data_IF_497412944584
#
_entry.id   IF_497412944584
#
_cell.length_a   1.000
_cell.length_b   1.000
_cell.length_c   1.000
_cell.angle_alpha   90.00
_cell.angle_beta   90.00
_cell.angle_gamma   90.00
#
_symmetry.space_group_name_H-M   'P 1'
#
loop_
_entity.id
_entity.type
_entity.pdbx_description
1 polymer ?
#
# COMPACT_ATOMS: atom_id res chain seq x y z
N UNK A 1 30.47 -13.63 -10.06
CA UNK A 1 30.19 -12.80 -8.63
C UNK A 1 29.54 -13.85 -7.82
N UNK A 2 29.84 -13.74 -6.34
CA UNK A 2 29.70 -14.28 -5.32
C UNK A 2 27.78 -14.67 -4.89
N UNK A 3 27.79 -16.14 -4.68
CA UNK A 3 26.07 -16.52 -5.30
C UNK A 3 25.34 -16.07 -3.91
N UNK A 4 25.14 -14.85 -3.75
CA UNK A 4 23.89 -14.79 -2.91
C UNK A 4 23.25 -15.71 -2.05
N UNK A 5 22.69 -16.22 -1.10
CA UNK A 5 21.39 -17.15 -0.86
C UNK A 5 20.78 -16.06 -1.38
N UNK A 6 19.49 -17.17 -1.86
CA UNK A 6 18.32 -16.29 -2.39
C UNK A 6 18.18 -15.27 -0.84
N UNK A 7 17.76 -15.69 0.22
CA UNK A 7 16.98 -15.10 1.35
C UNK A 7 18.27 -14.16 2.00
N UNK A 8 19.47 -13.42 1.29
CA UNK A 8 20.36 -12.50 1.49
C UNK A 8 19.57 -10.74 1.53
N UNK A 9 19.23 -11.21 0.26
CA UNK A 9 18.37 -9.47 -0.13
C UNK A 9 17.20 -9.07 0.73
N UNK A 10 15.93 -9.91 0.86
CA UNK A 10 15.14 -9.68 1.90
C UNK A 10 15.82 -9.50 3.44
N UNK A 11 16.75 -10.06 4.15
CA UNK A 11 17.20 -9.88 5.21
C UNK A 11 17.91 -8.74 5.42
N UNK A 12 18.80 -8.19 4.28
CA UNK A 12 19.39 -6.96 4.17
C UNK A 12 18.41 -5.72 3.99
N UNK A 13 17.28 -5.86 3.78
CA UNK A 13 16.19 -5.16 3.26
C UNK A 13 15.09 -5.18 4.98
N UNK A 14 15.17 -6.06 5.61
CA UNK A 14 15.16 -6.25 6.87
C UNK A 14 15.90 -5.53 7.65
N UNK A 15 16.79 -5.90 8.07
CA UNK A 15 18.18 -5.03 8.94
C UNK A 15 17.85 -3.27 8.52
N UNK A 16 17.83 -3.23 7.30
CA UNK A 16 18.13 -2.01 6.88
C UNK A 16 16.77 -0.88 7.70
N UNK A 17 15.53 -1.64 7.24
CA UNK A 17 14.28 -1.04 7.68
C UNK A 17 14.29 -1.24 8.90
N UNK A 18 14.68 -2.17 9.76
CA UNK A 18 14.87 -1.80 11.44
C UNK A 18 15.51 -1.50 11.64
N UNK A 19 16.71 -0.54 11.53
CA UNK A 19 17.55 0.80 11.55
C UNK A 19 16.73 1.75 11.73
N UNK A 20 15.89 1.85 10.56
CA UNK A 20 15.10 3.24 9.79
C UNK A 20 13.98 3.18 10.93
N UNK A 21 13.08 2.16 11.07
CA UNK A 21 12.21 2.01 12.13
C UNK A 21 12.41 2.07 13.35
N UNK A 22 13.46 1.70 13.78
CA UNK A 22 14.32 2.32 15.57
C UNK A 22 14.13 3.89 15.33
N UNK A 23 15.04 4.54 14.29
CA UNK A 23 15.01 5.60 13.80
C UNK A 23 13.82 6.63 14.27
N UNK A 24 12.31 6.08 13.43
CA UNK A 24 11.52 7.04 13.25
C UNK A 24 10.52 6.45 14.75
N UNK A 25 10.89 5.52 15.40
CA UNK A 25 10.35 5.69 16.84
C UNK A 25 11.18 6.42 17.88
N UNK A 26 12.24 7.15 17.78
CA UNK A 26 12.74 7.76 18.08
C UNK A 26 12.39 9.36 18.20
N UNK A 27 12.07 9.14 16.71
CA UNK A 27 11.34 10.93 16.45
C UNK A 27 10.42 10.65 16.52
N UNK A 28 8.82 10.10 16.66
CA UNK A 28 7.64 9.39 17.18
C UNK A 28 8.07 9.79 18.73
N UNK A 29 8.79 9.51 19.63
CA UNK A 29 8.82 10.01 20.66
C UNK A 29 8.99 11.48 21.39
N UNK A 30 10.11 12.04 20.42
CA UNK A 30 10.21 13.27 20.53
C UNK A 30 8.86 14.56 19.92
N UNK A 31 8.39 13.81 18.96
CA UNK A 31 7.35 14.63 18.32
C UNK A 31 5.80 14.13 18.69
N UNK A 32 5.80 13.34 19.25
CA UNK A 32 4.25 12.61 19.77
C UNK A 32 3.32 12.07 18.44
N UNK A 33 4.72 11.89 17.62
CA UNK A 33 3.44 11.57 16.01
C UNK A 33 3.56 10.40 15.19
N UNK A 34 3.36 9.09 15.63
CA UNK A 34 3.07 8.05 15.03
C UNK A 34 3.46 7.87 13.67
N UNK A 35 2.66 8.78 12.92
CA UNK A 35 2.53 8.73 11.41
C UNK A 35 3.25 9.05 10.46
N UNK A 36 4.61 8.91 11.35
CA UNK A 36 5.99 9.03 10.37
C UNK A 36 6.59 7.50 10.14
N UNK A 37 5.72 6.61 10.84
CA UNK A 37 6.02 4.92 10.46
C UNK A 37 5.45 4.58 9.04
N UNK A 38 4.41 5.21 8.68
CA UNK A 38 4.00 4.91 7.47
C UNK A 38 4.62 5.55 6.03
N UNK A 39 5.30 6.83 6.20
CA UNK A 39 5.83 7.17 5.41
C UNK A 39 7.43 6.65 5.50
N UNK A 40 8.30 6.08 6.56
CA UNK A 40 9.42 5.58 6.50
C UNK A 40 8.84 4.02 5.86
N UNK A 41 7.81 3.43 6.19
CA UNK A 41 7.31 2.08 5.45
C UNK A 41 7.31 1.98 3.69
N UNK A 42 6.88 3.17 3.25
CA UNK A 42 6.53 3.43 2.00
C UNK A 42 8.13 4.17 1.54
N UNK A 43 8.79 4.51 2.27
CA UNK A 43 10.25 5.17 1.79
C UNK A 43 11.35 3.66 1.93
N UNK A 44 10.98 2.63 2.62
CA UNK A 44 11.16 1.36 2.49
C UNK A 44 11.07 0.42 1.66
N UNK A 45 9.96 0.47 1.17
CA UNK A 45 9.45 -0.16 0.01
C UNK A 45 9.81 0.65 -1.61
N UNK A 46 10.31 1.72 -1.22
CA UNK A 46 10.69 2.12 -2.57
C UNK A 46 11.98 2.02 -2.49
N UNK A 47 12.99 2.05 -1.60
CA UNK A 47 14.38 1.28 -1.25
C UNK A 47 14.30 0.04 -1.88
N UNK A 48 13.82 -0.83 -1.22
CA UNK A 48 13.71 -2.35 -1.62
C UNK A 48 13.51 -2.95 -3.04
N UNK A 49 12.60 -2.05 -3.83
CA UNK A 49 12.63 -2.00 -5.18
C UNK A 49 13.95 -1.52 -6.14
N UNK A 50 14.52 -0.42 -5.61
CA UNK A 50 15.98 -0.27 -6.07
C UNK A 50 17.13 -1.25 -5.91
N UNK A 51 16.99 -1.80 -3.93
CA UNK A 51 18.18 -2.79 -3.71
C UNK A 51 17.89 -4.24 -4.38
N UNK A 52 16.54 -4.05 -4.40
CA UNK A 52 16.54 -5.41 -5.63
C UNK A 52 16.68 -5.62 -7.18
N UNK A 53 16.99 -4.18 -7.26
CA UNK A 53 17.07 -4.07 -9.13
C UNK A 53 17.93 -4.18 -8.61
N UNK A 54 19.00 -3.48 -7.72
CA UNK A 54 20.93 -3.47 -7.72
C UNK A 54 21.24 -5.23 -7.63
N UNK A 55 20.75 -5.61 -6.38
CA UNK A 55 21.76 -6.53 -6.04
C UNK A 55 20.99 -7.70 -6.45
N UNK A 56 19.97 -7.85 -7.82
CA UNK A 56 19.15 -9.01 -8.55
C UNK A 56 20.35 -9.10 -9.28
N UNK A 57 20.18 -10.52 -9.79
CA UNK A 57 20.85 -11.51 -10.83
C UNK A 57 20.18 -11.72 -12.19
N UNK A 58 18.72 -11.10 -12.40
CA UNK A 58 17.65 -11.62 -13.04
C UNK A 58 18.19 -10.80 -14.37
N UNK A 59 17.92 -10.87 -15.57
CA UNK A 59 17.83 -10.32 -16.93
C UNK A 59 17.48 -8.59 -16.74
N UNK A 60 18.24 -7.36 -17.34
CA UNK A 60 18.19 -6.02 -17.43
C UNK A 60 16.82 -5.48 -17.37
N UNK A 61 16.21 -6.04 -17.97
CA UNK A 61 14.59 -5.99 -18.49
C UNK A 61 14.07 -6.06 -16.88
N UNK A 62 13.61 -7.37 -16.50
CA UNK A 62 13.20 -7.29 -15.42
C UNK A 62 13.54 -6.90 -13.84
N UNK A 63 14.64 -6.43 -13.86
CA UNK A 63 15.75 -5.55 -12.93
C UNK A 63 15.12 -3.86 -12.77
N UNK A 64 15.10 -3.50 -14.00
CA UNK A 64 14.34 -2.30 -14.50
C UNK A 64 13.12 -1.93 -14.45
N UNK A 65 12.07 -3.20 -14.81
CA UNK A 65 10.60 -3.36 -14.41
C UNK A 65 10.74 -3.00 -12.67
N UNK A 66 11.37 -3.66 -12.20
CA UNK A 66 11.34 -3.87 -10.85
C UNK A 66 11.38 -2.23 -10.13
N UNK A 67 12.69 -1.56 -10.59
CA UNK A 67 13.04 -0.40 -10.47
C UNK A 67 11.96 1.01 -10.61
N UNK A 68 11.35 0.73 -12.10
CA UNK A 68 10.30 1.61 -12.25
C UNK A 68 9.04 1.32 -12.18
N UNK A 69 8.76 0.26 -12.13
CA UNK A 69 6.89 -0.14 -11.52
C UNK A 69 7.20 0.24 -10.33
N UNK A 70 7.77 -0.42 -9.06
CA UNK A 70 7.77 -0.47 -7.69
C UNK A 70 8.35 0.73 -7.40
N UNK A 71 9.56 1.19 -7.83
CA UNK A 71 10.28 2.56 -7.42
C UNK A 71 9.24 3.58 -7.25
N UNK A 72 8.67 3.86 -8.80
CA UNK A 72 7.55 5.10 -9.39
C UNK A 72 6.57 4.96 -8.00
N UNK A 73 5.81 3.37 -7.99
CA UNK A 73 4.62 3.07 -7.14
C UNK A 73 5.32 3.86 -5.30
N UNK A 74 6.21 3.22 -4.88
CA UNK A 74 6.45 3.25 -3.74
C UNK A 74 7.01 4.99 -3.86
N UNK A 75 7.72 5.82 -4.40
CA UNK A 75 8.20 6.72 -4.10
C UNK A 75 7.26 7.92 -4.10
N UNK A 76 5.85 7.41 -4.94
CA UNK A 76 4.44 8.19 -4.94
C UNK A 76 3.86 8.50 -3.46
N UNK A 77 3.59 7.01 -2.99
CA UNK A 77 3.02 6.43 -1.83
C UNK A 77 3.65 7.08 -0.75
N UNK A 78 5.38 7.50 -0.49
CA UNK A 78 5.91 8.30 -0.10
C UNK A 78 5.91 9.54 0.16
N UNK A 79 5.95 10.29 -1.11
CA UNK A 79 5.22 11.70 -1.51
C UNK A 79 4.34 12.42 -0.62
N UNK A 80 3.31 11.54 -0.70
CA UNK A 80 2.02 11.55 -0.68
C UNK A 80 1.79 11.25 0.80
N UNK A 81 2.39 10.58 1.84
CA UNK A 81 2.34 10.08 3.22
C UNK A 81 3.07 10.95 3.85
N UNK A 82 4.30 11.71 2.89
CA UNK A 82 5.39 12.73 4.04
C UNK A 82 4.52 14.14 4.12
N UNK A 83 3.99 14.50 2.64
CA UNK A 83 3.28 15.65 2.52
C UNK A 83 1.74 15.46 3.70
N UNK A 84 1.37 14.26 4.12
CA UNK A 84 0.20 14.28 5.01
C UNK A 84 0.82 13.99 6.65
N UNK A 85 1.73 13.85 6.95
CA UNK A 85 2.70 13.74 8.38
C UNK A 85 3.22 15.34 8.68
N UNK A 86 3.59 16.00 7.62
CA UNK A 86 3.79 16.76 7.73
C UNK A 86 2.77 18.20 7.94
N UNK A 87 2.06 18.35 7.33
CA UNK A 87 1.06 19.41 7.09
C UNK A 87 -0.26 18.72 8.38
N UNK A 88 -0.74 17.75 8.56
CA UNK A 88 -1.63 17.79 9.59
C UNK A 88 -1.59 16.68 10.70
N UNK A 89 -1.77 16.81 12.18
CA UNK A 89 -2.43 16.20 12.94
C UNK A 89 -2.29 14.53 12.91
N UNK A 90 -1.17 14.47 13.89
CA UNK A 90 -1.22 12.73 14.22
C UNK A 90 -2.72 11.94 13.56
N UNK A 91 -2.53 11.02 12.93
CA UNK A 91 -3.56 10.18 11.79
C UNK A 91 -4.57 9.52 13.63
N UNK A 92 -5.40 9.56 13.16
CA UNK A 92 -6.93 8.89 14.64
C UNK A 92 -6.18 7.96 15.06
N UNK A 93 -6.15 6.51 13.94
CA UNK A 93 -5.87 5.64 14.22
C UNK A 93 -4.26 5.52 15.56
N UNK A 94 -3.52 6.28 15.16
CA UNK A 94 -2.26 6.05 16.14
C UNK A 94 -2.55 6.97 17.24
N UNK A 95 -3.19 8.10 17.28
CA UNK A 95 -3.87 8.86 18.51
C UNK A 95 -5.21 8.04 19.03
N UNK A 96 -5.30 7.20 18.81
CA UNK A 96 -6.31 6.02 19.20
C UNK A 96 -5.34 5.14 19.94
N UNK A 97 -4.03 4.25 19.21
CA UNK A 97 -3.59 3.34 19.67
C UNK A 97 -2.33 4.15 20.72
N UNK A 98 -2.17 5.23 20.96
CA UNK A 98 -1.32 5.66 22.13
C UNK A 98 -1.92 5.61 23.33
N UNK A 99 -3.66 6.25 23.11
CA UNK A 99 -4.76 5.78 24.60
C UNK A 99 -4.76 4.56 24.93
N UNK A 100 -5.02 3.41 23.79
CA UNK A 100 -5.72 2.41 23.93
C UNK A 100 -4.15 1.85 24.90
N UNK A 101 -3.11 2.37 24.40
CA UNK A 101 -1.70 1.50 24.93
C UNK A 101 -1.00 2.19 26.38
N UNK A 102 -2.09 2.93 27.06
CA UNK A 102 -1.18 4.21 28.05
C UNK A 102 -0.22 4.56 27.84
N UNK A 103 -0.23 5.10 26.00
CA UNK A 103 1.13 5.52 25.75
C UNK A 103 2.83 4.74 25.95
N UNK A 104 2.65 3.47 25.77
CA UNK A 104 3.62 2.24 26.19
C UNK A 104 4.63 2.15 25.17
N UNK A 105 5.57 2.96 25.29
CA UNK A 105 6.61 2.74 24.33
C UNK A 105 7.36 1.65 23.71
N UNK A 106 7.18 0.33 24.41
CA UNK A 106 7.90 -1.11 24.18
C UNK A 106 6.56 -1.35 22.93
N UNK A 107 5.65 -1.21 23.20
CA UNK A 107 4.33 -1.30 22.44
C UNK A 107 4.25 -0.44 20.92
N UNK A 108 4.69 0.60 21.37
CA UNK A 108 4.97 1.42 19.81
C UNK A 108 6.56 0.98 19.06
N UNK A 109 7.82 0.84 20.04
CA UNK A 109 8.72 -0.02 19.51
C UNK A 109 8.38 -1.16 18.96
N UNK A 110 7.32 -2.06 19.43
CA UNK A 110 7.69 -3.72 18.68
C UNK A 110 6.68 -3.21 17.42
N UNK A 111 5.69 -2.38 17.74
CA UNK A 111 4.57 -2.07 16.48
C UNK A 111 5.72 -1.47 15.02
N UNK A 112 6.68 -0.37 15.29
CA UNK A 112 7.68 0.06 14.09
C UNK A 112 8.70 -0.89 13.99
N UNK A 113 9.15 -1.76 14.68
CA UNK A 113 10.00 -2.83 14.44
C UNK A 113 9.26 -4.13 13.41
N UNK A 114 7.88 -4.36 13.93
CA UNK A 114 6.95 -4.94 12.94
C UNK A 114 6.89 -4.45 11.52
N UNK A 115 7.07 -3.49 10.98
CA UNK A 115 6.75 -2.29 9.94
C UNK A 115 8.11 -3.21 8.76
N UNK A 116 9.28 -3.52 9.74
CA UNK A 116 10.52 -3.62 9.21
C UNK A 116 10.09 -5.35 8.46
N UNK A 117 9.43 -6.18 9.22
CA UNK A 117 9.41 -7.19 8.55
C UNK A 117 8.20 -7.54 7.80
N UNK A 118 6.92 -6.42 7.74
CA UNK A 118 6.29 -6.53 6.57
C UNK A 118 6.82 -5.95 5.69
N UNK A 119 7.90 -4.81 5.68
CA UNK A 119 8.63 -4.37 4.27
C UNK A 119 9.28 -5.56 3.48
N UNK A 120 9.97 -6.43 4.24
CA UNK A 120 10.59 -7.62 3.62
C UNK A 120 9.87 -8.38 3.44
N UNK A 121 8.66 -8.29 3.87
CA UNK A 121 7.74 -9.66 3.46
C UNK A 121 7.01 -9.22 2.24
N UNK A 122 6.41 -7.78 2.10
CA UNK A 122 5.37 -7.70 1.18
C UNK A 122 6.33 -7.11 -0.04
N UNK A 123 7.86 -7.12 -0.13
CA UNK A 123 8.90 -7.01 -1.15
C UNK A 123 9.39 -8.50 -1.55
N UNK A 124 8.66 -9.23 -1.35
CA UNK A 124 9.19 -10.47 -1.66
C UNK A 124 8.45 -10.51 -2.94
N UNK A 125 7.86 -9.82 -4.01
CA UNK A 125 7.06 -9.93 -4.98
C UNK A 125 8.54 -9.14 -5.65
N UNK A 126 8.91 -8.35 -5.53
CA UNK A 126 10.41 -7.36 -6.12
C UNK A 126 11.55 -8.47 -6.10
N UNK A 127 11.46 -9.93 -5.45
CA UNK A 127 12.45 -10.14 -5.03
C UNK A 127 12.73 -11.42 -6.17
N UNK A 128 11.21 -11.75 -6.50
CA UNK A 128 11.01 -12.71 -7.64
C UNK A 128 10.83 -12.28 -8.93
N UNK A 129 10.84 -11.01 -9.01
CA UNK A 129 10.87 -10.27 -10.59
C UNK A 129 12.38 -10.04 -10.89
N UNK A 130 13.15 -9.47 -9.57
CA UNK A 130 14.29 -8.94 -9.86
C UNK A 130 15.45 -10.05 -10.06
N UNK A 131 15.29 -11.22 -9.85
CA UNK A 131 16.04 -12.32 -10.26
C UNK A 131 15.81 -13.14 -11.42
N UNK A 132 14.77 -12.59 -11.93
CA UNK A 132 14.36 -13.26 -13.30
C UNK A 132 15.23 -13.14 -14.36
N UNK A 133 16.14 -14.25 -14.47
CA UNK A 133 17.11 -14.68 -15.45
C UNK A 133 16.27 -14.58 -17.11
N UNK A 134 15.11 -15.28 -16.40
CA UNK A 134 14.34 -15.91 -17.88
C UNK A 134 13.73 -14.57 -19.17
N UNK A 135 14.14 -14.50 -20.15
CA UNK A 135 13.47 -13.52 -21.03
C UNK A 135 12.32 -13.03 -20.75
N UNK A 136 11.52 -12.26 -20.57
CA UNK A 136 10.43 -11.93 -20.28
C UNK A 136 9.65 -11.85 -21.81
N UNK A 137 8.29 -12.58 -21.51
CA UNK A 137 7.38 -12.40 -23.12
C UNK A 137 6.97 -11.14 -23.07
N UNK A 138 7.11 -10.69 -24.37
CA UNK A 138 6.53 -9.23 -24.45
C UNK A 138 5.10 -9.16 -24.23
N UNK A 139 4.30 -9.89 -24.37
CA UNK A 139 2.92 -9.47 -23.85
C UNK A 139 2.94 -9.55 -22.27
N UNK A 140 3.63 -10.30 -21.72
CA UNK A 140 3.48 -10.24 -20.00
C UNK A 140 3.95 -9.06 -19.48
N UNK A 141 4.94 -8.66 -19.96
CA UNK A 141 5.59 -6.90 -20.11
C UNK A 141 4.64 -5.86 -20.47
N UNK A 142 3.76 -5.91 -21.86
CA UNK A 142 2.80 -5.21 -22.14
C UNK A 142 1.67 -5.05 -20.80
N UNK A 143 1.15 -6.42 -20.72
CA UNK A 143 0.35 -6.73 -19.98
C UNK A 143 0.57 -5.82 -18.00
N UNK A 144 1.35 -5.96 -18.01
CA UNK A 144 2.29 -5.56 -16.52
C UNK A 144 2.11 -4.20 -16.85
N UNK A 145 2.91 -3.05 -17.79
CA UNK A 145 2.98 -1.86 -17.99
C UNK A 145 1.08 -1.20 -17.93
N UNK A 146 0.60 -1.69 -18.47
CA UNK A 146 -1.05 -1.70 -18.49
C UNK A 146 -1.67 -2.11 -17.46
N UNK A 147 -1.57 -2.84 -16.35
CA UNK A 147 -2.32 -3.20 -14.98
C UNK A 147 -1.71 -1.63 -14.15
N UNK A 148 -0.51 -1.42 -14.39
CA UNK A 148 0.40 -0.93 -13.33
C UNK A 148 -0.42 0.50 -13.85
N UNK A 149 -0.42 1.19 -15.02
CA UNK A 149 -0.95 2.40 -15.72
C UNK A 149 -2.62 2.28 -14.93
N UNK A 150 -3.17 1.77 -15.28
CA UNK A 150 -4.70 1.77 -15.10
C UNK A 150 -4.58 1.55 -13.52
N UNK A 151 -3.43 0.62 -12.68
CA UNK A 151 -3.71 1.04 -10.99
C UNK A 151 -3.59 2.43 -10.73
N UNK A 152 -2.12 3.08 -10.88
CA UNK A 152 -1.65 4.13 -10.58
C UNK A 152 -2.63 4.90 -10.88
N UNK A 153 -3.23 5.41 -11.86
CA UNK A 153 -4.41 6.11 -12.58
C UNK A 153 -5.79 6.20 -11.82
N UNK A 154 -6.42 4.59 -11.72
CA UNK A 154 -7.49 4.74 -11.25
C UNK A 154 -7.41 5.05 -9.74
N UNK A 155 -6.45 5.03 -9.06
CA UNK A 155 -5.97 5.18 -7.68
C UNK A 155 -6.19 6.57 -7.37
N UNK A 156 -5.40 7.22 -8.40
CA UNK A 156 -5.04 9.03 -8.34
C UNK A 156 -6.63 9.45 -8.68
N UNK A 157 -7.16 9.10 -9.64
CA UNK A 157 -8.56 9.37 -10.28
C UNK A 157 -9.36 8.93 -8.59
N UNK A 158 -9.43 8.07 -8.05
CA UNK A 158 -10.39 7.98 -6.71
C UNK A 158 -10.00 9.26 -5.56
N UNK A 159 -8.91 9.17 -5.38
CA UNK A 159 -7.78 9.82 -4.28
C UNK A 159 -8.70 11.14 -5.07
N UNK A 160 -8.47 12.25 -6.20
CA UNK A 160 -8.69 12.94 -6.62
C UNK A 160 -10.16 13.23 -6.20
N UNK A 161 -10.98 12.76 -7.05
CA UNK A 161 -13.08 12.51 -6.80
C UNK A 161 -12.90 12.96 -5.13
N UNK A 162 -12.36 12.04 -4.31
CA UNK A 162 -12.76 12.19 -2.49
C UNK A 162 -12.31 13.30 -2.17
N UNK A 163 -11.24 14.08 -2.65
CA UNK A 163 -10.96 15.68 -2.28
C UNK A 163 -11.42 16.48 -2.85
N UNK A 164 -11.94 16.12 -4.40
CA UNK A 164 -12.61 17.43 -4.38
C UNK A 164 -13.96 17.64 -3.97
N UNK A 165 -14.23 16.19 -3.09
CA UNK A 165 -15.42 16.39 -2.10
C UNK A 165 -15.75 16.76 -0.75
N UNK A 166 -14.47 16.38 -0.65
CA UNK A 166 -14.07 16.75 0.86
C UNK A 166 -13.57 18.16 0.96
N UNK A 167 -13.43 18.97 0.04
CA UNK A 167 -12.59 20.26 -0.23
C UNK A 167 -14.33 21.16 0.27
N UNK A 168 -15.92 20.67 -0.25
CA UNK A 168 -16.60 21.61 -0.46
C UNK A 168 -17.09 21.10 1.37
N UNK A 169 -17.53 22.34 2.35
CA UNK A 169 -18.05 22.29 3.14
C UNK A 169 -19.62 21.75 3.39
N UNK A 170 -20.24 22.06 2.42
CA UNK A 170 -21.53 21.49 2.12
C UNK A 170 -21.89 19.84 2.15
N UNK A 171 -20.30 19.18 2.02
CA UNK A 171 -20.70 17.83 1.95
C UNK A 171 -20.48 17.18 3.61
N UNK A 172 -19.80 18.12 4.42
CA UNK A 172 -19.66 18.18 5.38
C UNK A 172 -20.90 16.61 6.13
N UNK A 173 -20.64 15.64 7.06
CA UNK A 173 -21.24 15.00 7.11
C UNK A 173 -21.69 13.95 6.89
N UNK A 174 -21.64 14.27 5.10
CA UNK A 174 -21.59 12.84 3.90
C UNK A 174 -20.90 12.27 3.23
N UNK A 175 -21.19 11.36 2.45
CA UNK A 175 -20.32 10.28 1.76
C UNK A 175 -20.45 10.74 0.39
N UNK A 176 -19.17 10.65 0.05
CA UNK A 176 -18.69 10.73 -1.36
C UNK A 176 -19.06 9.27 -2.53
N UNK A 177 -20.22 9.58 -3.51
CA UNK A 177 -20.72 8.59 -4.37
C UNK A 177 -20.56 8.90 -5.50
N UNK A 178 -19.66 10.07 -5.60
CA UNK A 178 -19.96 10.34 -7.00
C UNK A 178 -17.96 9.32 -7.80
N UNK A 179 -18.10 9.25 -9.65
CA UNK A 179 -17.06 8.68 -10.13
C UNK A 179 -17.10 7.43 -9.74
N UNK A 180 -16.01 6.98 -9.38
CA UNK A 180 -15.71 5.56 -9.04
C UNK A 180 -16.10 5.27 -7.54
N UNK A 181 -16.43 5.87 -6.91
CA UNK A 181 -17.00 5.97 -5.75
C UNK A 181 -18.59 5.25 -5.33
N UNK A 182 -19.23 5.29 -6.70
CA UNK A 182 -20.39 4.91 -6.86
C UNK A 182 -20.04 3.51 -7.02
N UNK A 183 -19.29 3.00 -7.54
CA UNK A 183 -19.20 1.41 -7.66
C UNK A 183 -18.53 0.93 -6.92
N UNK A 184 -17.66 1.48 -6.43
CA UNK A 184 -17.01 0.59 -4.92
C UNK A 184 -17.13 1.87 -3.75
N UNK A 185 -16.73 1.54 -2.31
CA UNK A 185 -16.81 2.40 -1.44
C UNK A 185 -15.44 2.37 -1.18
N UNK A 186 -14.31 1.65 -2.14
CA UNK A 186 -13.06 1.76 -1.45
C UNK A 186 -12.33 1.34 -2.73
N UNK A 187 -12.37 2.34 -3.83
CA UNK A 187 -12.22 1.99 -5.12
C UNK A 187 -10.45 2.42 -5.09
N UNK A 188 -10.11 3.24 -4.61
CA UNK A 188 -8.68 3.30 -4.59
C UNK A 188 -8.01 2.23 -4.19
N UNK A 189 -8.32 1.77 -2.94
CA UNK A 189 -8.02 0.10 -2.45
C UNK A 189 -7.99 -1.29 -3.81
N UNK A 190 -9.32 -1.00 -4.32
CA UNK A 190 -8.92 -2.18 -5.13
C UNK A 190 -8.01 -2.07 -6.55
N UNK A 191 -7.62 -0.48 -6.88
CA UNK A 191 -6.49 -0.27 -7.75
C UNK A 191 -5.00 -0.09 -7.54
N UNK A 192 -5.06 -0.06 -5.95
CA UNK A 192 -3.69 -0.31 -5.08
C UNK A 192 -3.04 -1.74 -4.74
N UNK A 193 -4.62 -3.05 -5.08
CA UNK A 193 -4.61 -3.92 -5.28
C UNK A 193 -4.11 -4.67 -6.39
N UNK A 194 -4.56 -4.07 -7.24
CA UNK A 194 -4.89 -4.31 -8.86
C UNK A 194 -2.88 -4.13 -8.79
N UNK A 195 -2.32 -3.19 -8.61
CA UNK A 195 -0.45 -2.87 -8.67
C UNK A 195 -0.08 -4.10 -8.85
N UNK A 196 -0.31 -4.80 -7.59
CA UNK A 196 0.13 -5.80 -6.81
C UNK A 196 0.30 -7.26 -7.93
N UNK A 197 -0.81 -7.34 -9.09
CA UNK A 197 -0.60 -8.20 -10.41
C UNK A 197 0.81 -7.70 -11.10
N UNK A 198 1.00 -6.86 -11.28
CA UNK A 198 2.23 -6.34 -11.94
C UNK A 198 3.34 -7.11 -12.03
N UNK A 199 3.86 -8.05 -10.64
CA UNK A 199 4.53 -8.48 -10.05
C UNK A 199 4.68 -10.33 -10.51
N UNK A 200 3.70 -11.01 -10.36
CA UNK A 200 3.24 -12.50 -11.23
C UNK A 200 3.62 -12.13 -12.39
N UNK A 201 3.50 -11.10 -13.11
CA UNK A 201 3.65 -11.18 -14.78
C UNK A 201 4.93 -11.24 -15.03
N UNK A 202 5.49 -9.78 -14.18
CA UNK A 202 7.42 -9.58 -14.41
C UNK A 202 8.14 -11.37 -13.35
N UNK A 203 7.59 -12.02 -12.92
CA UNK A 203 8.08 -13.01 -12.28
C UNK A 203 7.71 -14.43 -13.71
N UNK A 204 6.60 -14.34 -14.58
CA UNK A 204 6.89 -15.21 -15.21
C UNK A 204 8.03 -16.40 -16.07
N UNK A 205 8.20 -17.84 -15.57
CA UNK A 205 9.61 -18.47 -16.08
C UNK A 205 10.04 -18.21 -14.79
N UNK A 206 10.48 -17.21 -13.69
CA UNK A 206 11.13 -17.30 -12.45
C UNK A 206 10.96 -18.60 -11.61
N UNK A 207 11.92 -19.49 -11.38
CA UNK A 207 11.79 -20.33 -10.06
C UNK A 207 11.25 -20.07 -8.92
N UNK A 208 11.23 -18.97 -8.58
CA UNK A 208 10.76 -18.34 -7.97
C UNK A 208 9.40 -17.49 -8.07
N UNK A 209 9.01 -17.62 -8.80
CA UNK A 209 8.18 -16.89 -9.29
C UNK A 209 6.65 -16.85 -8.34
N UNK A 210 6.42 -17.78 -7.66
CA UNK A 210 5.24 -18.16 -6.97
C UNK A 210 5.58 -17.14 -5.97
N UNK A 211 6.74 -16.58 -5.34
CA UNK A 211 6.76 -15.69 -4.25
C UNK A 211 6.20 -14.51 -4.57
N UNK A 212 5.63 -14.44 -6.28
CA UNK A 212 5.02 -12.99 -6.66
C UNK A 212 4.16 -12.73 -6.22
N UNK A 213 3.29 -13.63 -6.10
CA UNK A 213 1.68 -13.75 -6.13
C UNK A 213 1.59 -13.58 -4.46
N UNK A 214 2.67 -13.54 -2.88
CA UNK A 214 2.63 -12.82 -2.07
C UNK A 214 1.62 -11.32 -1.85
N UNK A 215 2.33 -10.97 -3.24
CA UNK A 215 1.61 -9.13 -2.97
C UNK A 215 0.24 -9.13 -3.39
N UNK A 216 -0.35 -10.15 -4.66
CA UNK A 216 -1.75 -9.64 -4.39
C UNK A 216 -2.74 -10.35 -2.90
N UNK A 217 -1.73 -12.09 -2.63
CA UNK A 217 -2.57 -12.04 -1.36
C UNK A 217 -2.66 -11.10 -0.41
N UNK A 218 -1.25 -10.95 0.32
CA UNK A 218 -1.17 -9.99 1.39
C UNK A 218 -1.75 -9.01 0.97
N UNK A 219 -1.60 -8.13 -0.22
CA UNK A 219 -2.12 -6.79 0.04
C UNK A 219 -3.58 -7.10 0.16
N UNK A 220 -4.24 -7.78 -0.39
CA UNK A 220 -5.71 -7.92 -0.22
C UNK A 220 -6.27 -8.29 1.61
N UNK A 221 -5.30 -9.06 1.63
CA UNK A 221 -5.25 -9.61 3.45
C UNK A 221 -5.50 -8.11 4.24
N UNK A 222 -4.34 -7.52 3.96
CA UNK A 222 -4.30 -6.25 4.71
C UNK A 222 -5.40 -5.34 4.26
N UNK A 223 -5.80 -5.11 3.41
CA UNK A 223 -6.58 -3.91 2.85
C UNK A 223 -8.33 -4.55 3.16
N UNK A 224 -8.41 -5.99 2.91
CA UNK A 224 -9.93 -6.36 3.41
C UNK A 224 -10.10 -6.73 4.84
N UNK A 225 -8.52 -7.01 5.91
CA UNK A 225 -9.14 -7.59 7.01
C UNK A 225 -8.33 -6.93 8.23
N UNK A 226 -7.14 -6.13 7.85
CA UNK A 226 -6.17 -5.83 9.12
C UNK A 226 -6.39 -4.24 9.22
N UNK A 227 -6.08 -3.55 8.07
CA UNK A 227 -5.96 -2.11 8.08
C UNK A 227 -6.66 -1.45 7.34
N UNK A 228 -6.92 -1.73 6.56
CA UNK A 228 -7.87 -0.99 5.23
C UNK A 228 -9.16 -0.94 5.50
N UNK A 229 -10.50 -1.69 5.28
CA UNK A 229 -12.00 -1.16 4.81
C UNK A 229 -11.92 -1.03 6.88
N UNK A 230 -12.06 -2.29 7.17
CA UNK A 230 -13.03 -2.49 8.58
C UNK A 230 -12.50 -1.22 9.57
N UNK A 231 -11.26 -0.85 9.67
CA UNK A 231 -11.06 0.63 10.50
C UNK A 231 -11.28 1.72 9.79
N UNK A 232 -11.31 1.83 8.31
CA UNK A 232 -12.15 3.28 7.69
C UNK A 232 -13.27 3.30 7.85
N UNK A 233 -14.25 2.31 7.59
CA UNK A 233 -15.31 1.77 7.66
C UNK A 233 -16.11 2.26 9.16
N UNK A 234 -15.59 1.92 10.07
CA UNK A 234 -15.86 1.76 11.29
C UNK A 234 -15.67 3.11 11.52
N UNK A 235 -14.44 4.00 11.50
CA UNK A 235 -14.89 5.18 11.54
C UNK A 235 -15.61 6.63 10.71
N UNK A 236 -15.84 5.95 9.52
CA UNK A 236 -17.04 6.54 8.84
C UNK A 236 -18.30 6.54 9.38
N UNK A 237 -18.60 5.03 10.04
CA UNK A 237 -19.74 5.46 10.59
C UNK A 237 -20.22 6.20 11.72
N UNK A 238 -19.13 6.01 12.38
CA UNK A 238 -18.85 6.96 13.87
C UNK A 238 -19.48 8.60 13.31
N UNK A 239 -18.57 8.78 12.54
CA UNK A 239 -18.45 10.61 11.54
C UNK A 239 -20.00 10.84 11.27
N UNK A 240 -20.41 9.89 10.24
CA UNK A 240 -21.54 9.60 9.22
C UNK A 240 -22.54 9.52 9.44
N UNK A 241 -22.95 8.12 10.30
CA UNK A 241 -23.86 7.54 10.96
C UNK A 241 -25.01 6.71 9.62
N UNK A 242 -25.97 7.18 9.85
CA UNK A 242 -26.98 6.49 8.41
C UNK A 242 -26.52 6.63 7.05
N UNK A 243 -26.15 8.22 6.65
CA UNK A 243 -25.44 8.19 5.60
C UNK A 243 -24.65 6.74 5.29
N UNK A 244 -23.42 6.74 6.10
CA UNK A 244 -22.50 5.39 5.58
C UNK A 244 -23.43 4.23 5.64
N UNK A 245 -24.06 4.15 6.20
CA UNK A 245 -24.98 3.04 6.84
C UNK A 245 -26.31 2.64 5.20
N UNK A 246 -26.57 4.02 4.65
CA UNK A 246 -27.32 3.73 3.60
C UNK A 246 -26.31 3.16 2.03
N UNK A 247 -25.23 3.89 2.36
CA UNK A 247 -24.19 3.29 1.18
C UNK A 247 -23.32 2.02 1.50
N UNK A 248 -23.30 1.66 2.59
CA UNK A 248 -22.95 0.24 2.54
C UNK A 248 -24.03 -0.31 2.23
N UNK A 249 -25.04 -0.96 2.12
CA UNK A 249 -26.49 -0.92 1.94
C UNK A 249 -26.28 -0.96 0.41
N UNK A 250 -26.33 -0.35 -0.50
CA UNK A 250 -25.89 -0.18 -1.57
C UNK A 250 -24.75 0.21 -2.92
N UNK A 251 -23.65 0.25 -2.02
CA UNK A 251 -22.35 -0.03 -2.81
C UNK A 251 -21.32 -1.07 -2.17
N UNK A 252 -20.58 -1.88 -3.35
CA UNK A 252 -19.55 -2.81 -3.20
C UNK A 252 -19.13 -2.21 -2.26
N UNK A 253 -18.53 -3.37 -1.31
CA UNK A 253 -17.52 -2.67 -0.70
C UNK A 253 -15.79 -2.63 -1.39
N UNK A 254 -15.24 -3.23 -2.25
CA UNK A 254 -13.96 -3.23 -3.05
C UNK A 254 -13.74 -3.37 -4.36
N UNK A 255 -14.86 -4.54 -4.70
CA UNK A 255 -14.70 -4.75 -6.47
C UNK A 255 -15.87 -3.64 -6.81
N UNK A 256 -15.05 -2.98 -7.44
CA UNK A 256 -16.19 -1.78 -8.43
C UNK A 256 -17.36 -2.42 -8.80
N UNK A 257 -18.58 -2.28 -8.31
CA UNK A 257 -19.56 -2.73 -9.49
C UNK A 257 -20.74 -1.92 -9.19
N UNK A 258 -22.26 -2.46 -9.51
CA UNK A 258 -22.91 -1.38 -10.29
C UNK A 258 -24.01 -1.54 -8.32
N UNK A 259 -24.37 -0.29 -8.11
CA UNK A 259 -25.13 -0.27 -7.09
C UNK A 259 -26.38 -0.97 -7.11
N UNK A 260 -26.86 -1.54 -6.03
CA UNK A 260 -28.21 -2.05 -5.68
C UNK A 260 -29.33 -1.08 -6.14
N UNK A 261 -30.40 -1.96 -6.65
CA UNK A 261 -31.73 -0.78 -6.89
C UNK A 261 -32.45 -0.54 -6.11
N UNK A 262 -32.70 -1.49 -5.10
CA UNK A 262 -33.47 -1.18 -4.02
C UNK A 262 -33.13 -0.88 -3.14
N UNK A 263 -31.80 0.39 -2.84
CA UNK A 263 -31.21 0.85 -2.27
C UNK A 263 -30.90 2.52 -1.92
N UNK A 264 -31.32 3.25 -3.26
CA UNK A 264 -31.88 4.07 -3.17
C UNK A 264 -32.86 4.81 -2.72
N UNK A 265 -32.98 5.43 -1.86
CA UNK A 265 -34.77 5.84 -1.18
C UNK A 265 -35.49 6.92 -2.78
#
# INVERSE_FOLDING_TARGET
MPDFPLWTQPLLIFAATAVLMFLAWLRQRATRNAGIVDVVWAGSMTASAAAYAWLGEGSMEARLSVLVLGGLWGARLFLYLFRRVSGEPEDGRYAYLRQHWNDAQGKFLAFFLAQAGFTALLSLPFLAAANNATPLPRWALTLALLIWLLSVGGEALADRQLARFRADPAHRGTTCRAGLWRYSRHPNYFFEWTHWFVYPLLAIGSPIGWLAWSGPVLMLLFLYRLTGIPYTEAQALRSRGDDYRAYQRSTSAFIPWPPKKDALP
#
